data_IF_561255972882
#
_entry.id   IF_561255972882
#
_cell.length_a   1.000
_cell.length_b   1.000
_cell.length_c   1.000
_cell.angle_alpha   90.00
_cell.angle_beta   90.00
_cell.angle_gamma   90.00
#
_symmetry.space_group_name_H-M   'P 1'
#
loop_
_entity.id
_entity.type
_entity.pdbx_description
1 polymer ?
#
# COMPACT_ATOMS: atom_id res chain seq x y z
N UNK A 1 -10.53 1.01 -14.29
CA UNK A 1 -10.13 1.76 -12.83
C UNK A 1 -9.03 1.37 -12.26
N UNK A 2 -7.81 1.83 -12.32
CA UNK A 2 -6.77 1.32 -11.48
C UNK A 2 -7.17 1.02 -9.81
N UNK A 3 -6.39 0.02 -9.94
CA UNK A 3 -6.64 -0.66 -8.15
C UNK A 3 -5.18 -0.54 -7.71
N UNK A 4 -5.36 0.18 -6.33
CA UNK A 4 -3.45 -0.15 -5.83
C UNK A 4 -3.79 -0.91 -4.39
N UNK A 5 -2.88 -1.83 -4.56
CA UNK A 5 -3.02 -2.43 -2.84
C UNK A 5 -1.47 -2.32 -2.06
N UNK A 6 -1.90 -1.86 -1.20
CA UNK A 6 -0.74 -1.73 -0.13
C UNK A 6 -0.88 -2.59 0.92
N UNK A 7 0.50 -3.60 0.64
CA UNK A 7 0.05 -4.37 2.19
C UNK A 7 1.38 -4.47 2.92
N UNK A 8 1.35 -4.13 4.07
CA UNK A 8 2.45 -3.94 5.15
C UNK A 8 2.47 -5.07 6.45
N UNK A 9 3.70 -4.91 6.61
CA UNK A 9 3.32 -6.17 8.05
C UNK A 9 4.80 -5.46 8.96
N UNK A 10 4.26 -5.70 10.16
CA UNK A 10 5.71 -5.31 11.52
C UNK A 10 5.70 -3.73 11.26
N UNK A 11 4.90 -2.87 11.22
CA UNK A 11 4.66 -1.38 11.10
C UNK A 11 3.08 -1.23 11.80
N UNK A 12 3.17 0.08 12.57
CA UNK A 12 2.04 0.47 12.66
C UNK A 12 1.59 1.99 11.98
N UNK A 13 1.02 2.19 10.84
CA UNK A 13 0.53 3.53 10.42
C UNK A 13 -0.55 3.92 10.82
N UNK A 14 -0.58 5.18 11.10
CA UNK A 14 -1.91 5.75 11.87
C UNK A 14 -2.12 5.92 10.55
N UNK A 15 -3.82 6.48 11.08
CA UNK A 15 -4.87 7.04 9.72
C UNK A 15 -4.45 8.20 8.91
N UNK A 16 -3.50 9.06 9.29
CA UNK A 16 -3.35 10.06 8.87
C UNK A 16 -2.44 9.59 7.57
N UNK A 17 -1.13 8.51 7.93
CA UNK A 17 0.26 7.79 7.18
C UNK A 17 -0.59 7.28 6.40
N UNK A 18 -1.89 6.77 6.72
CA UNK A 18 -2.39 5.84 5.36
C UNK A 18 -2.95 6.79 4.58
N UNK A 19 -3.57 7.92 4.83
CA UNK A 19 -4.08 9.37 4.14
C UNK A 19 -3.17 9.85 2.67
N UNK A 20 -2.27 9.78 3.98
CA UNK A 20 -0.97 10.53 2.68
C UNK A 20 -0.57 9.99 1.98
N UNK A 21 -0.22 8.49 2.30
CA UNK A 21 -0.20 7.73 1.34
C UNK A 21 -1.03 7.37 0.22
N UNK A 22 -2.04 7.53 0.25
CA UNK A 22 -3.01 6.94 -0.53
C UNK A 22 -3.10 8.12 -1.57
N UNK A 23 -2.70 9.28 -0.91
CA UNK A 23 -3.02 10.44 -1.81
C UNK A 23 -1.50 10.69 -2.37
N UNK A 24 -0.74 10.81 -2.22
CA UNK A 24 0.50 10.32 -2.91
C UNK A 24 0.53 9.41 -4.03
N UNK A 25 0.59 8.29 -3.87
CA UNK A 25 0.24 7.25 -4.80
C UNK A 25 -0.95 7.79 -5.78
N UNK A 26 -2.15 8.15 -5.63
CA UNK A 26 -3.50 8.77 -6.49
C UNK A 26 -2.33 10.06 -7.33
N UNK A 27 -1.86 10.83 -6.64
CA UNK A 27 -1.12 12.05 -7.34
C UNK A 27 -0.03 11.70 -8.38
N UNK A 28 0.51 10.48 -8.01
CA UNK A 28 1.67 10.35 -8.88
C UNK A 28 0.95 9.26 -10.45
N UNK A 29 -0.35 8.69 -10.13
CA UNK A 29 -0.77 7.81 -10.76
C UNK A 29 -1.33 9.20 -11.96
N UNK A 30 -2.08 10.38 -11.57
CA UNK A 30 -2.29 11.00 -12.59
C UNK A 30 -1.85 12.16 -12.62
N UNK A 31 -0.55 12.12 -12.35
CA UNK A 31 0.66 12.82 -13.06
C UNK A 31 0.94 11.97 -14.14
N UNK A 32 1.06 10.89 -14.14
CA UNK A 32 2.02 9.97 -15.16
C UNK A 32 0.77 9.33 -16.05
N UNK A 33 0.09 9.28 -15.92
CA UNK A 33 -1.71 8.76 -17.06
C UNK A 33 -2.26 10.33 -17.23
N UNK A 34 -2.09 11.13 -16.73
CA UNK A 34 -3.26 12.43 -17.08
C UNK A 34 -4.60 11.63 -16.51
N UNK A 35 -5.00 10.68 -15.70
CA UNK A 35 -6.34 10.10 -15.60
C UNK A 35 -7.14 10.85 -14.65
N UNK A 36 -8.14 10.77 -14.41
CA UNK A 36 -8.88 11.46 -13.04
C UNK A 36 -8.37 11.00 -11.95
N UNK A 37 -8.58 11.51 -10.86
CA UNK A 37 -7.61 10.88 -9.88
C UNK A 37 -9.13 10.57 -8.87
N UNK A 38 -10.45 10.84 -9.22
CA UNK A 38 -11.41 9.98 -9.24
C UNK A 38 -11.40 8.50 -9.12
N UNK A 39 -11.01 7.88 -9.85
CA UNK A 39 -10.96 6.68 -10.69
C UNK A 39 -10.22 6.39 -9.86
N UNK A 40 -8.86 6.20 -9.26
CA UNK A 40 -7.72 5.52 -8.74
C UNK A 40 -8.10 5.19 -7.22
N UNK A 41 -8.11 3.66 -7.23
CA UNK A 41 -8.33 2.81 -5.75
C UNK A 41 -6.72 2.93 -5.13
N UNK A 42 -7.30 3.06 -3.57
CA UNK A 42 -6.05 2.57 -3.01
C UNK A 42 -6.75 1.94 -2.00
N UNK A 43 -6.41 0.87 -1.51
CA UNK A 43 -6.81 -0.54 -0.15
C UNK A 43 -5.54 -0.80 0.45
N UNK A 44 -5.78 -0.85 1.69
CA UNK A 44 -4.63 -1.16 2.34
C UNK A 44 -5.33 -2.26 3.19
N UNK A 45 -4.26 -3.10 3.09
CA UNK A 45 -3.86 -4.71 3.96
C UNK A 45 -2.92 -4.56 4.57
N UNK A 46 -3.05 -4.86 6.12
CA UNK A 46 -2.11 -5.28 7.37
C UNK A 46 -2.68 -6.51 7.32
N UNK A 47 -0.77 -7.37 7.12
CA UNK A 47 -0.26 -8.55 7.57
C UNK A 47 -0.39 -8.76 8.85
N UNK A 48 -0.92 -9.42 9.66
CA UNK A 48 -0.47 -9.60 11.60
C UNK A 48 0.81 -10.23 11.35
N UNK A 49 0.94 -9.90 12.23
CA UNK A 49 2.28 -10.61 12.89
C UNK A 49 2.41 -11.62 12.94
N UNK A 50 3.40 -12.77 12.81
CA UNK A 50 3.54 -13.91 12.48
C UNK A 50 2.83 -14.68 11.47
N UNK A 51 2.33 -14.06 10.32
CA UNK A 51 1.61 -14.28 9.46
C UNK A 51 2.45 -13.99 7.89
N UNK A 52 3.63 -13.55 8.34
CA UNK A 52 4.44 -12.83 6.79
C UNK A 52 5.50 -13.84 7.02
N UNK A 53 5.91 -14.81 5.91
CA UNK A 53 6.90 -15.30 5.68
C UNK A 53 7.76 -15.42 4.11
N UNK A 54 8.85 -15.71 4.48
CA UNK A 54 9.89 -15.33 3.05
C UNK A 54 10.72 -16.96 3.37
N UNK A 55 10.57 -17.45 1.73
CA UNK A 55 11.33 -18.66 2.07
C UNK A 55 11.03 -19.29 3.28
N UNK A 56 10.30 -19.75 3.82
CA UNK A 56 9.42 -20.52 5.39
C UNK A 56 10.39 -19.43 6.25
N UNK A 57 10.80 -18.80 5.92
CA UNK A 57 11.06 -18.03 7.57
C UNK A 57 9.78 -16.72 7.76
N UNK A 58 10.24 -16.81 9.19
CA UNK A 58 8.99 -15.47 9.57
C UNK A 58 9.85 -14.18 8.93
N UNK A 59 9.01 -13.47 8.56
CA UNK A 59 9.78 -11.73 8.54
C UNK A 59 9.42 -10.82 9.56
N UNK A 60 10.36 -10.50 10.23
CA UNK A 60 10.11 -9.45 11.23
C UNK A 60 10.32 -8.07 11.49
N UNK A 61 11.54 -7.79 10.19
CA UNK A 61 11.26 -6.89 9.91
C UNK A 61 10.14 -5.93 9.24
N UNK A 62 10.04 -4.68 9.55
CA UNK A 62 8.73 -3.55 8.61
C UNK A 62 8.87 -3.75 7.47
N UNK A 63 8.17 -3.69 6.83
CA UNK A 63 8.18 -4.15 5.09
C UNK A 63 6.38 -3.86 4.86
N UNK A 64 6.26 -2.77 3.51
CA UNK A 64 5.60 -2.33 3.21
C UNK A 64 5.68 -2.61 1.44
N UNK A 65 4.60 -3.18 0.62
CA UNK A 65 4.44 -3.83 -0.21
C UNK A 65 3.90 -3.05 -1.81
N UNK A 66 3.63 -2.49 -2.67
CA UNK A 66 2.80 -1.60 -3.66
C UNK A 66 2.62 -3.09 -4.64
N UNK A 67 1.56 -2.92 -5.15
CA UNK A 67 0.78 -3.58 -5.90
C UNK A 67 -0.09 -2.80 -6.92
N UNK A 68 0.31 -2.41 -8.01
CA UNK A 68 -0.56 -1.84 -8.98
C UNK A 68 -1.40 -3.00 -10.12
N UNK A 69 -2.28 -2.75 -10.90
CA UNK A 69 -3.45 -3.36 -11.66
C UNK A 69 -3.70 -2.44 -12.90
#
# INVERSE_FOLDING_TARGET
>A
MPTYTVTYSNIKLSPEQIEGIAQAITKTHNECTGANTYFAQVIFQETPSGNHFMGGKLVQDSQIFLHGQ
#
